data_IF_046507529089
#
_entry.id   IF_046507529089
#
_cell.length_a   1.000
_cell.length_b   1.000
_cell.length_c   1.000
_cell.angle_alpha   90.00
_cell.angle_beta   90.00
_cell.angle_gamma   90.00
#
_symmetry.space_group_name_H-M   'P 1'
#
loop_
_entity.id
_entity.type
_entity.pdbx_description
1 polymer ?
#
# COMPACT_ATOMS: atom_id res chain seq x y z
N UNK A 1 -0.68 -38.86 0.89
CA UNK A 1 -1.96 -38.48 0.99
C UNK A 1 -2.72 -38.89 2.65
N UNK A 2 -1.86 -40.05 2.94
CA UNK A 2 -2.05 -40.38 4.55
C UNK A 2 -1.81 -39.47 5.36
N UNK A 3 -0.79 -38.73 5.28
CA UNK A 3 -0.12 -38.07 6.46
C UNK A 3 -0.65 -36.52 6.19
N UNK A 4 -1.45 -36.25 5.11
CA UNK A 4 -2.56 -35.06 5.39
C UNK A 4 -3.98 -35.81 6.13
N UNK A 5 -3.97 -36.90 5.79
CA UNK A 5 -5.40 -37.30 6.21
C UNK A 5 -5.28 -37.09 7.60
N UNK A 6 -4.30 -37.74 8.07
CA UNK A 6 -3.61 -37.90 9.74
C UNK A 6 -3.98 -36.64 10.65
N UNK A 7 -3.55 -35.38 9.54
CA UNK A 7 -3.70 -33.84 10.20
C UNK A 7 -4.95 -33.89 10.56
N UNK A 8 -5.99 -34.27 9.64
CA UNK A 8 -7.26 -33.60 9.37
C UNK A 8 -7.60 -32.55 8.45
N UNK A 9 -6.57 -32.79 7.89
CA UNK A 9 -6.81 -31.83 6.54
C UNK A 9 -7.29 -32.19 5.60
N UNK A 10 -8.50 -31.69 4.69
CA UNK A 10 -9.15 -31.81 3.65
C UNK A 10 -9.26 -30.86 2.35
N UNK A 11 -10.10 -31.52 1.50
CA UNK A 11 -10.18 -30.25 0.53
C UNK A 11 -10.80 -29.19 1.25
N UNK A 12 -10.59 -27.96 0.60
CA UNK A 12 -11.75 -26.66 1.24
C UNK A 12 -10.19 -26.05 2.51
N UNK A 13 -9.80 -26.58 2.92
CA UNK A 13 -8.60 -26.14 4.21
C UNK A 13 -7.80 -25.51 3.90
N UNK A 14 -7.50 -24.00 4.40
CA UNK A 14 -6.59 -23.41 4.13
C UNK A 14 -4.99 -23.44 4.48
N UNK A 15 -3.96 -23.63 3.48
CA UNK A 15 -2.81 -23.86 4.08
C UNK A 15 -1.89 -22.71 3.88
N UNK A 16 -1.59 -22.09 4.75
CA UNK A 16 -0.65 -20.71 5.10
C UNK A 16 0.74 -20.83 5.27
N UNK A 17 2.18 -20.50 4.03
CA UNK A 17 3.18 -20.55 4.21
C UNK A 17 3.68 -20.08 5.28
N UNK A 18 4.39 -20.14 6.08
CA UNK A 18 5.14 -19.20 6.95
C UNK A 18 6.22 -18.54 6.26
N UNK A 19 6.13 -16.58 6.84
CA UNK A 19 5.99 -15.66 6.12
C UNK A 19 7.78 -15.79 5.98
N UNK A 20 8.25 -16.15 6.79
CA UNK A 20 10.10 -16.12 7.07
C UNK A 20 10.77 -14.56 7.19
N UNK A 21 9.96 -13.65 7.78
CA UNK A 21 10.76 -12.70 8.07
C UNK A 21 11.85 -12.05 8.38
N UNK A 22 12.42 -11.21 7.60
CA UNK A 22 13.73 -11.07 7.83
C UNK A 22 13.91 -9.25 7.51
N UNK A 23 13.91 -8.61 8.60
CA UNK A 23 15.07 -7.39 8.62
C UNK A 23 16.36 -6.92 8.37
N UNK A 24 17.30 -6.41 7.23
CA UNK A 24 18.44 -6.72 7.06
C UNK A 24 19.02 -5.15 7.39
N UNK A 25 20.71 -5.46 7.99
CA UNK A 25 21.28 -4.17 8.22
C UNK A 25 21.04 -2.64 7.08
N UNK A 26 20.83 -3.76 6.25
CA UNK A 26 20.96 -2.75 4.94
C UNK A 26 19.48 -1.74 4.72
N UNK A 27 18.31 -2.67 5.24
CA UNK A 27 16.94 -1.76 5.52
C UNK A 27 16.20 -2.33 4.80
N UNK A 28 16.47 -3.60 4.10
CA UNK A 28 15.62 -4.35 3.30
C UNK A 28 14.91 -5.36 4.26
N UNK A 29 13.57 -5.42 3.84
CA UNK A 29 12.55 -6.34 4.27
C UNK A 29 12.16 -7.46 3.50
N UNK A 30 12.21 -8.37 4.26
CA UNK A 30 11.96 -10.13 2.97
C UNK A 30 10.94 -10.69 3.86
N UNK A 31 10.16 -11.31 3.41
CA UNK A 31 8.83 -11.72 3.96
C UNK A 31 7.45 -12.41 2.82
N UNK A 32 6.98 -13.40 3.08
CA UNK A 32 5.86 -13.32 2.44
C UNK A 32 4.78 -12.52 2.57
N UNK A 33 3.63 -12.44 2.02
CA UNK A 33 2.82 -11.39 2.70
C UNK A 33 2.69 -9.64 2.44
N UNK A 34 4.10 -9.43 2.01
CA UNK A 34 4.73 -7.70 2.16
C UNK A 34 3.22 -7.31 1.21
N UNK A 35 2.63 -7.90 0.20
CA UNK A 35 1.64 -7.59 -0.17
C UNK A 35 0.71 -8.27 0.45
N UNK A 36 -0.71 -7.78 0.64
CA UNK A 36 -0.27 -6.45 1.27
C UNK A 36 0.04 -5.88 2.54
N UNK A 37 0.21 -6.43 3.62
CA UNK A 37 0.77 -6.27 4.30
C UNK A 37 1.98 -4.78 4.55
N UNK A 38 2.59 -4.38 3.57
CA UNK A 38 3.99 -3.37 3.95
C UNK A 38 2.83 -2.58 3.76
N UNK A 39 1.57 -2.57 3.07
CA UNK A 39 0.78 -0.84 2.96
C UNK A 39 -0.22 -0.84 4.28
N UNK A 40 -0.80 -2.16 4.68
CA UNK A 40 -1.26 -1.70 6.03
C UNK A 40 -0.69 -1.30 7.46
N UNK A 41 1.09 -1.99 7.57
CA UNK A 41 1.61 -0.92 8.04
C UNK A 41 2.22 0.50 7.92
N UNK A 42 2.36 0.77 6.66
CA UNK A 42 1.98 2.01 6.55
C UNK A 42 1.12 2.90 7.02
N UNK A 43 -0.13 2.13 6.55
CA UNK A 43 -1.84 2.71 7.24
C UNK A 43 -1.51 2.73 8.97
N UNK A 44 -1.61 1.90 9.33
CA UNK A 44 -1.35 1.79 10.78
C UNK A 44 -0.12 2.37 11.64
N UNK A 45 0.96 2.99 10.61
CA UNK A 45 1.94 3.83 10.65
C UNK A 45 1.55 5.62 10.91
N UNK A 46 0.85 5.57 9.89
CA UNK A 46 0.08 6.80 10.35
C UNK A 46 -1.03 7.24 11.30
N UNK A 47 -2.08 6.43 11.71
CA UNK A 47 -2.65 6.60 12.93
C UNK A 47 -1.57 6.60 14.33
N UNK A 48 -0.67 6.00 14.52
CA UNK A 48 -0.19 5.82 15.33
C UNK A 48 0.79 7.38 15.75
N UNK A 49 1.13 7.99 14.25
CA UNK A 49 1.48 9.48 14.29
C UNK A 49 0.46 10.47 14.51
N UNK A 50 -0.91 10.31 13.81
CA UNK A 50 -2.09 11.18 14.08
C UNK A 50 -2.28 10.93 15.86
N UNK A 51 -2.32 9.79 16.52
CA UNK A 51 -2.56 9.96 17.73
C UNK A 51 -1.12 10.30 18.81
N UNK A 52 -0.09 10.23 17.82
CA UNK A 52 1.30 10.49 19.38
C UNK A 52 1.66 12.27 18.85
N UNK A 53 1.11 12.76 17.95
CA UNK A 53 1.20 14.10 17.76
C UNK A 53 -0.44 15.09 17.71
N UNK A 54 -0.93 14.31 18.08
CA UNK A 54 -2.81 15.22 18.25
C UNK A 54 -2.84 15.40 16.50
N UNK A 55 -2.18 15.47 15.54
CA UNK A 55 -2.84 16.08 14.51
C UNK A 55 -3.64 15.55 13.71
N UNK A 56 -4.47 16.35 12.65
CA UNK A 56 -6.33 15.39 12.57
C UNK A 56 -6.09 16.03 11.05
N UNK A 57 -6.32 15.00 10.05
CA UNK A 57 -7.08 15.25 8.75
C UNK A 57 -8.31 16.34 8.55
N UNK A 58 -7.94 16.96 7.56
CA UNK A 58 -9.05 18.20 7.35
C UNK A 58 -10.17 17.62 6.92
N UNK A 59 -10.36 16.36 6.50
CA UNK A 59 -11.79 15.77 5.92
C UNK A 59 -11.51 14.28 6.68
N UNK A 60 -12.58 14.03 6.37
CA UNK A 60 -13.54 12.66 7.27
C UNK A 60 -12.25 11.59 6.50
N UNK A 61 -11.48 10.93 7.15
CA UNK A 61 -10.69 9.84 6.71
C UNK A 61 -11.01 8.30 7.10
N UNK A 62 -11.71 7.65 6.52
CA UNK A 62 -12.28 6.50 7.00
C UNK A 62 -11.12 5.26 6.39
N UNK A 63 -10.66 4.36 7.06
CA UNK A 63 -9.84 3.35 6.85
C UNK A 63 -10.18 2.07 6.42
N UNK A 64 -10.32 0.88 5.52
CA UNK A 64 -11.19 -0.25 5.06
C UNK A 64 -9.49 -1.07 4.93
N UNK A 65 -9.40 -2.08 5.87
CA UNK A 65 -8.58 -3.50 5.69
C UNK A 65 -9.47 -4.37 4.68
N UNK A 66 -9.46 -4.65 3.59
CA UNK A 66 -10.37 -5.64 2.95
C UNK A 66 -9.71 -6.68 2.80
N UNK A 67 -10.51 -7.89 2.85
CA UNK A 67 -10.41 -9.76 2.74
C UNK A 67 -9.87 -9.97 1.64
N UNK A 68 -10.41 -9.64 0.69
CA UNK A 68 -11.09 -10.41 -0.83
C UNK A 68 -10.23 -9.72 -1.87
N UNK A 69 -9.38 -8.92 -1.56
CA UNK A 69 -8.69 -7.74 -2.61
C UNK A 69 -8.14 -9.22 -3.36
N UNK A 70 -7.16 -10.21 -3.21
CA UNK A 70 -6.37 -11.28 -3.58
C UNK A 70 -7.40 -11.76 -4.67
N UNK A 71 -8.51 -11.62 -4.83
CA UNK A 71 -9.26 -12.87 -5.50
C UNK A 71 -10.50 -12.04 -6.14
N UNK A 72 -10.25 -10.38 -6.02
CA UNK A 72 -10.52 -9.47 -7.09
C UNK A 72 -12.08 -8.68 -6.78
N UNK A 73 -12.18 -8.86 -5.48
CA UNK A 73 -13.79 -7.74 -4.73
C UNK A 73 -13.78 -7.48 -3.40
N UNK A 74 -12.57 -7.44 -3.22
CA UNK A 74 -12.01 -6.62 -1.64
C UNK A 74 -12.97 -4.77 -2.01
N UNK A 75 -12.87 -4.09 -1.05
CA UNK A 75 -14.01 -2.49 -1.27
C UNK A 75 -15.22 -2.91 -2.14
N UNK A 76 -16.25 -3.70 -2.76
CA UNK A 76 -16.98 -3.90 -3.50
C UNK A 76 -17.94 -2.89 -3.45
N UNK A 77 -17.99 -2.74 -1.69
CA UNK A 77 -18.87 -1.77 -0.66
C UNK A 77 -18.25 -0.66 -0.62
N UNK A 78 -18.50 0.50 -0.91
CA UNK A 78 -18.45 2.22 -0.44
C UNK A 78 -18.94 2.87 0.11
N UNK A 79 -18.98 3.30 1.42
CA UNK A 79 -20.01 3.96 2.08
C UNK A 79 -20.18 5.46 1.12
N UNK A 80 -21.67 5.27 0.63
CA UNK A 80 -22.25 6.45 -0.03
C UNK A 80 -21.29 7.89 0.38
N UNK A 81 -21.31 8.53 1.12
CA UNK A 81 -20.25 9.72 1.85
C UNK A 81 -18.97 9.54 1.24
N UNK A 82 -18.27 8.48 0.84
CA UNK A 82 -16.98 8.38 0.13
C UNK A 82 -16.51 9.16 -1.52
N UNK A 83 -16.00 10.17 -1.47
CA UNK A 83 -15.95 10.93 -2.79
C UNK A 83 -14.33 10.62 -3.29
N UNK A 84 -13.58 10.26 -2.29
CA UNK A 84 -12.40 10.11 -3.04
C UNK A 84 -11.86 8.57 -2.42
N UNK A 85 -11.33 7.50 -3.01
CA UNK A 85 -10.63 5.99 -2.65
C UNK A 85 -9.00 6.34 -3.28
N UNK A 86 -8.44 6.21 -2.08
CA UNK A 86 -6.98 6.21 -2.42
C UNK A 86 -6.95 4.76 -1.49
N UNK A 87 -6.17 3.75 -2.82
CA UNK A 87 -5.78 2.36 -2.32
C UNK A 87 -4.30 2.54 -2.26
N UNK A 88 -4.24 2.11 -0.69
CA UNK A 88 -2.78 1.95 -0.13
C UNK A 88 -2.16 0.42 -0.67
N UNK A 89 -1.75 0.19 -1.62
CA UNK A 89 -0.80 -1.31 -2.90
C UNK A 89 0.73 -1.25 -2.87
N UNK A 90 0.66 -2.25 -3.13
CA UNK A 90 2.30 -2.35 -3.59
C UNK A 90 2.49 -2.39 -4.99
N UNK A 91 3.28 -1.47 -5.48
CA UNK A 91 4.00 -1.05 -6.59
C UNK A 91 5.03 -2.39 -7.12
N UNK A 92 4.70 -2.57 -8.38
CA UNK A 92 4.82 -3.83 -9.13
C UNK A 92 5.99 -3.07 -9.64
N UNK A 93 6.79 -4.29 -9.82
CA UNK A 93 8.61 -3.61 -10.16
C UNK A 93 8.94 -4.68 -11.19
N UNK A 94 9.65 -4.32 -11.84
CA UNK A 94 10.05 -5.11 -13.18
C UNK A 94 10.72 -4.35 -14.20
N UNK A 95 11.54 -4.97 -15.38
CA UNK A 95 12.57 -3.80 -16.01
C UNK A 95 12.12 -2.86 -17.18
N UNK A 96 10.18 -3.11 -17.14
CA UNK A 96 9.71 -2.47 -18.12
C UNK A 96 9.59 -1.37 -17.18
N UNK A 97 9.56 -1.46 -15.97
CA UNK A 97 9.33 -0.18 -15.09
C UNK A 97 9.77 0.52 -14.36
N UNK A 98 8.98 1.70 -13.82
CA UNK A 98 9.94 3.38 -13.55
C UNK A 98 10.75 2.91 -11.67
N UNK A 99 10.05 2.27 -10.93
CA UNK A 99 9.67 1.69 -9.67
C UNK A 99 11.01 1.19 -9.11
N UNK A 100 10.69 1.47 -8.03
CA UNK A 100 12.16 0.41 -7.38
C UNK A 100 11.59 0.61 -5.73
N UNK A 101 12.26 -0.24 -5.24
CA UNK A 101 11.87 -0.51 -3.24
C UNK A 101 12.32 0.66 -2.53
N UNK A 102 12.50 1.73 -3.09
CA UNK A 102 13.09 3.07 -2.62
C UNK A 102 12.38 4.15 -2.41
N UNK A 103 11.19 4.26 -3.42
CA UNK A 103 10.30 5.22 -3.96
C UNK A 103 9.10 4.68 -3.59
N UNK A 104 8.35 5.12 -3.63
CA UNK A 104 6.29 5.84 -3.57
C UNK A 104 6.23 4.99 -4.90
N UNK A 105 5.54 3.68 -5.57
CA UNK A 105 4.75 4.18 -6.71
C UNK A 105 3.42 4.65 -6.75
N UNK A 106 3.24 4.91 -7.60
CA UNK A 106 2.45 6.10 -8.10
C UNK A 106 1.29 5.18 -9.45
N UNK A 107 -0.12 4.67 -9.04
CA UNK A 107 -0.49 3.71 -10.31
C UNK A 107 -1.31 4.52 -11.29
N UNK A 108 -0.60 5.14 -12.84
CA UNK A 108 -1.52 5.69 -13.71
C UNK A 108 -2.44 4.82 -14.04
N UNK A 109 -2.32 4.17 -14.45
CA UNK A 109 -2.96 3.05 -15.04
C UNK A 109 -2.94 1.35 -14.98
N UNK A 110 -3.96 0.73 -14.25
CA UNK A 110 -3.58 -0.65 -14.23
C UNK A 110 -4.45 -1.56 -15.47
N UNK A 111 -4.95 -2.88 -15.39
CA UNK A 111 -5.49 -3.66 -16.18
C UNK A 111 -7.07 -3.54 -16.68
N UNK A 112 -7.41 -2.47 -15.79
CA UNK A 112 -8.39 -2.16 -15.31
C UNK A 112 -8.90 -0.42 -16.32
N UNK A 113 -8.27 -0.29 -16.19
CA UNK A 113 -8.32 1.18 -16.85
C UNK A 113 -7.57 2.21 -16.26
N UNK A 114 -7.39 3.55 -16.63
CA UNK A 114 -6.57 4.54 -15.73
C UNK A 114 -7.68 5.18 -14.79
N UNK A 115 -6.44 5.52 -13.76
CA UNK A 115 -7.08 5.60 -12.31
C UNK A 115 -7.60 7.55 -12.03
N UNK A 116 -8.49 7.77 -11.79
CA UNK A 116 -8.58 9.27 -11.79
C UNK A 116 -7.70 9.97 -11.90
N UNK A 117 -7.51 11.29 -13.10
CA UNK A 117 -6.63 12.48 -13.27
C UNK A 117 -6.32 13.10 -12.98
N UNK A 118 -7.08 14.00 -11.70
CA UNK A 118 -6.65 14.68 -10.73
C UNK A 118 -5.90 14.11 -9.36
N UNK A 119 -6.99 13.17 -9.19
CA UNK A 119 -5.89 12.45 -7.98
C UNK A 119 -4.22 12.08 -8.17
N UNK A 120 -4.26 11.34 -9.12
CA UNK A 120 -3.13 10.97 -9.63
C UNK A 120 -1.87 12.20 -9.99
N UNK A 121 -2.55 13.71 -10.73
CA UNK A 121 -1.60 14.60 -10.80
C UNK A 121 -1.52 14.89 -9.13
N UNK A 122 -2.45 15.19 -8.40
CA UNK A 122 -2.63 15.70 -7.21
C UNK A 122 -1.14 14.94 -6.21
N UNK A 123 -1.08 13.95 -6.27
CA UNK A 123 -0.09 12.59 -5.72
C UNK A 123 1.16 13.00 -6.25
N UNK A 124 1.27 13.38 -7.36
CA UNK A 124 2.50 13.67 -8.20
C UNK A 124 3.28 15.10 -8.15
N UNK A 125 1.94 15.81 -7.70
CA UNK A 125 2.46 17.07 -7.49
C UNK A 125 2.75 17.57 -5.65
N UNK A 126 2.12 16.97 -5.11
CA UNK A 126 2.81 16.84 -3.75
C UNK A 126 4.01 15.87 -3.61
N UNK A 127 4.17 15.18 -3.88
CA UNK A 127 5.68 14.61 -4.04
C UNK A 127 6.64 15.20 -4.69
N UNK A 128 6.77 15.86 -5.47
CA UNK A 128 7.42 17.13 -5.52
C UNK A 128 7.51 17.92 -4.69
N UNK A 129 6.88 19.19 -4.17
CA UNK A 129 6.48 19.76 -3.22
C UNK A 129 7.32 19.10 -2.23
N UNK A 130 6.69 17.88 -1.44
CA UNK A 130 7.41 17.38 -0.15
C UNK A 130 9.18 16.87 -0.70
N UNK A 131 9.49 16.72 -1.65
CA UNK A 131 10.50 16.06 -2.18
C UNK A 131 10.45 14.76 -1.97
N UNK A 132 9.34 14.00 -1.91
CA UNK A 132 9.00 12.91 -1.59
C UNK A 132 10.02 11.82 -2.84
N UNK A 133 10.26 10.72 -3.28
CA UNK A 133 11.07 9.96 -3.87
C UNK A 133 9.92 8.95 -4.31
N UNK A 134 9.59 8.99 -5.75
CA UNK A 134 8.30 8.59 -6.63
C UNK A 134 9.09 7.86 -7.87
N UNK A 135 7.86 7.01 -8.37
CA UNK A 135 7.89 6.43 -9.83
C UNK A 135 6.47 6.65 -10.01
N UNK A 136 6.16 6.58 -11.54
CA UNK A 136 4.84 6.46 -11.60
C UNK A 136 5.06 5.71 -13.32
N UNK A 137 4.29 4.61 -12.81
CA UNK A 137 3.95 3.62 -14.10
C UNK A 137 2.80 3.08 -14.44
N UNK A 138 2.81 1.91 -15.09
CA UNK A 138 1.73 1.99 -15.68
C UNK A 138 1.56 0.17 -15.27
N UNK A 139 0.37 -0.58 -14.62
CA UNK A 139 0.77 -1.80 -14.40
C UNK A 139 -0.51 -2.59 -15.39
N UNK A 140 -0.12 -3.58 -16.04
CA UNK A 140 -0.84 -3.79 -17.42
C UNK A 140 -1.26 -5.38 -16.83
N UNK A 141 -1.25 -5.98 -15.51
CA UNK A 141 -1.55 -7.16 -15.22
C UNK A 141 -1.70 -7.07 -13.52
N UNK A 142 -2.39 -6.15 -13.09
CA UNK A 142 -2.24 -5.53 -11.94
C UNK A 142 -4.04 -5.08 -11.76
N UNK A 143 -4.90 -5.58 -10.48
CA UNK A 143 -5.72 -4.81 -10.02
C UNK A 143 -5.76 -3.99 -8.59
N UNK A 144 -6.79 -3.41 -8.03
CA UNK A 144 -6.56 -3.04 -6.81
C UNK A 144 -8.26 -2.97 -6.19
N UNK A 145 -8.17 -2.83 -5.10
CA UNK A 145 -9.55 -2.40 -4.38
C UNK A 145 -10.64 -1.42 -4.95
N UNK A 146 -9.79 -0.30 -5.88
CA UNK A 146 -10.12 0.79 -6.63
C UNK A 146 -11.15 0.19 -7.57
N UNK A 147 -10.34 -1.17 -8.61
CA UNK A 147 -11.01 -1.56 -9.68
C UNK A 147 -11.95 -1.96 -9.65
N UNK A 148 -12.09 -2.60 -8.49
CA UNK A 148 -12.98 -3.55 -8.16
C UNK A 148 -14.43 -3.04 -7.33
N UNK A 149 -13.88 -2.19 -6.42
CA UNK A 149 -15.31 -0.57 -6.32
C UNK A 149 -15.61 -0.46 -7.46
N UNK A 150 -15.10 0.07 -8.32
CA UNK A 150 -15.20 0.86 -9.66
C UNK A 150 -16.33 -0.13 -10.66
N UNK A 151 -16.02 -1.67 -10.79
CA UNK A 151 -16.43 -2.71 -11.32
C UNK A 151 -17.93 -2.99 -10.14
N UNK A 152 -17.54 -2.81 -9.13
CA UNK A 152 -19.08 -3.14 -8.31
C UNK A 152 -20.54 -1.92 -8.63
N UNK A 153 -19.85 -0.88 -9.50
CA UNK A 153 -20.73 0.56 -9.40
C UNK A 153 -20.66 1.86 -9.02
N UNK A 154 -19.89 1.50 -7.80
CA UNK A 154 -19.48 2.86 -7.17
C UNK A 154 -18.98 4.25 -8.02
N UNK A 155 -19.30 5.42 -7.79
CA UNK A 155 -19.17 6.71 -8.77
C UNK A 155 -18.23 7.19 -7.40
N UNK A 156 -17.26 7.08 -7.35
CA UNK A 156 -15.95 7.74 -6.40
C UNK A 156 -14.78 7.67 -7.61
N UNK A 157 -14.47 8.99 -7.11
CA UNK A 157 -12.44 8.97 -7.89
C UNK A 157 -11.58 8.33 -7.11
N UNK A 158 -10.98 7.22 -8.02
CA UNK A 158 -9.83 6.66 -7.29
C UNK A 158 -8.36 6.59 -7.98
N UNK A 159 -7.46 6.33 -6.94
CA UNK A 159 -6.39 6.73 -7.35
C UNK A 159 -5.40 5.05 -6.41
N UNK A 160 -4.17 4.97 -6.77
CA UNK A 160 -3.54 4.25 -6.13
C UNK A 160 -2.08 4.61 -5.75
N UNK A 161 -1.42 4.25 -4.61
CA UNK A 161 -0.14 4.43 -4.45
C UNK A 161 0.47 3.10 -3.62
N UNK A 162 1.75 2.88 -3.38
CA UNK A 162 2.13 1.85 -2.59
C UNK A 162 3.40 2.17 -2.25
N UNK A 163 4.32 1.03 -1.60
CA UNK A 163 5.67 0.81 -1.99
C UNK A 163 6.10 -0.06 -2.90
N UNK A 164 6.99 -0.06 -3.41
CA UNK A 164 7.79 -1.05 -4.57
C UNK A 164 8.24 -2.63 -3.71
N UNK A 165 7.54 -3.31 -4.06
CA UNK A 165 7.40 -4.64 -3.88
C UNK A 165 8.17 -5.53 -4.73
N UNK A 166 9.09 -6.38 -4.69
CA UNK A 166 9.73 -7.48 -5.55
C UNK A 166 9.50 -8.45 -5.36
N UNK A 167 9.01 -9.66 -6.82
CA UNK A 167 8.40 -10.77 -6.31
C UNK A 167 6.94 -11.48 -5.56
N UNK A 168 5.86 -10.53 -5.75
CA UNK A 168 4.82 -10.56 -5.34
C UNK A 168 4.29 -11.74 -5.38
N UNK A 169 3.60 -12.05 -4.68
CA UNK A 169 2.67 -13.78 -4.74
C UNK A 169 4.05 -14.69 -4.21
N UNK A 170 5.32 -14.26 -4.24
CA UNK A 170 6.60 -14.92 -3.78
C UNK A 170 6.74 -14.67 -2.25
N UNK A 171 8.61 -14.98 -2.24
CA UNK A 171 9.00 -14.34 -1.29
C UNK A 171 9.63 -13.17 -1.65
N UNK A 172 8.81 -11.81 -0.99
CA UNK A 172 9.09 -10.69 -1.18
C UNK A 172 9.81 -9.80 -0.40
N UNK A 173 10.19 -9.00 -1.50
CA UNK A 173 11.24 -7.78 -0.73
C UNK A 173 10.74 -6.46 -0.64
N UNK A 174 10.97 -6.02 -0.21
CA UNK A 174 11.18 -4.46 0.00
C UNK A 174 11.41 -3.42 0.81
N UNK A 175 11.68 -2.23 0.78
CA UNK A 175 12.91 -2.19 1.49
C UNK A 175 11.98 -0.85 2.56
N UNK A 176 12.57 -0.32 3.76
CA UNK A 176 11.91 0.91 4.73
C UNK A 176 11.63 1.99 4.02
N UNK A 177 12.62 2.49 3.53
CA UNK A 177 12.86 3.77 2.44
C UNK A 177 11.80 4.09 1.71
N UNK A 178 11.42 2.72 0.69
CA UNK A 178 9.58 3.10 0.36
C UNK A 178 8.50 2.57 1.06
N UNK A 179 8.66 2.20 2.09
CA UNK A 179 7.84 2.45 3.23
C UNK A 179 7.28 3.96 3.99
N UNK A 180 8.54 4.76 4.01
CA UNK A 180 8.59 5.88 4.20
C UNK A 180 8.46 6.57 3.51
N UNK A 181 8.47 6.50 2.41
CA UNK A 181 8.25 7.31 0.94
C UNK A 181 6.83 7.50 0.90
N UNK A 182 5.71 6.35 0.89
CA UNK A 182 4.48 5.61 1.01
C UNK A 182 3.65 6.70 2.32
N UNK A 183 4.62 6.55 3.53
CA UNK A 183 3.77 7.10 4.32
C UNK A 183 3.68 8.12 4.04
N UNK A 184 5.00 8.93 3.65
CA UNK A 184 5.03 10.43 3.72
C UNK A 184 4.31 11.27 2.56
N UNK A 185 3.85 10.43 1.52
CA UNK A 185 3.40 11.21 0.71
C UNK A 185 1.47 10.38 0.91
N UNK A 186 1.05 9.99 1.55
CA UNK A 186 -0.17 9.28 1.95
C UNK A 186 -0.20 10.37 3.45
N UNK A 187 0.48 10.81 4.27
CA UNK A 187 0.30 11.81 5.04
C UNK A 187 0.29 13.26 4.50
N UNK A 188 1.26 13.71 3.54
CA UNK A 188 0.66 14.58 2.86
C UNK A 188 -0.83 14.93 1.95
N UNK A 189 -1.58 13.84 1.22
CA UNK A 189 -2.36 13.60 0.62
C UNK A 189 -3.67 13.93 1.76
N UNK A 190 -3.33 13.32 2.57
CA UNK A 190 -4.37 13.74 4.21
C UNK A 190 -3.99 14.63 4.77
N UNK A 191 -3.27 16.02 4.30
CA UNK A 191 -2.62 17.30 4.88
C UNK A 191 -2.46 17.14 6.16
N UNK A 192 -1.92 15.83 6.79
CA UNK A 192 -0.76 16.22 7.98
C UNK A 192 0.50 16.23 8.10
N UNK A 193 1.66 16.17 6.99
CA UNK A 193 2.56 16.01 6.76
C UNK A 193 3.27 17.15 7.53
N UNK A 194 4.39 16.82 8.09
CA UNK A 194 5.03 17.84 8.94
C UNK A 194 6.38 17.15 8.90
N UNK A 195 7.49 17.82 8.51
CA UNK A 195 8.70 16.94 7.47
C UNK A 195 9.45 17.23 9.48
N UNK A 196 9.84 18.50 10.21
CA UNK A 196 9.75 17.82 11.31
C UNK A 196 9.64 16.54 12.16
N UNK A 197 7.92 16.71 12.35
CA UNK A 197 7.95 15.38 13.20
C UNK A 197 7.97 14.10 12.29
N UNK A 198 7.52 14.48 11.32
CA UNK A 198 7.72 12.81 10.56
C UNK A 198 9.12 12.40 10.98
N UNK A 199 10.28 13.16 10.43
CA UNK A 199 12.11 13.03 10.70
C UNK A 199 12.11 12.09 12.48
N UNK A 200 11.69 12.76 12.97
CA UNK A 200 11.37 12.47 14.35
C UNK A 200 10.82 11.00 14.69
N UNK A 201 9.55 11.22 14.48
CA UNK A 201 8.97 9.49 14.53
C UNK A 201 9.47 8.48 13.70
N UNK A 202 10.21 8.77 12.51
CA UNK A 202 10.70 7.79 11.55
C UNK A 202 12.50 7.41 12.62
N UNK A 203 12.65 8.50 13.15
CA UNK A 203 13.92 8.11 14.24
C UNK A 203 13.64 6.89 14.93
N UNK A 204 12.91 7.14 15.59
CA UNK A 204 11.92 6.84 17.13
C UNK A 204 11.49 5.46 16.59
N UNK A 205 11.09 4.81 15.21
CA UNK A 205 10.69 3.51 15.13
C UNK A 205 11.37 2.85 14.81
N UNK A 206 12.49 3.60 14.04
CA UNK A 206 13.93 2.52 13.58
C UNK A 206 14.53 2.44 14.75
N UNK A 207 14.86 2.95 15.90
CA UNK A 207 15.10 2.29 17.10
C UNK A 207 14.70 1.60 18.10
N UNK A 208 13.36 1.11 17.24
CA UNK A 208 12.68 -0.21 17.97
C UNK A 208 13.08 -1.24 17.21
N UNK A 209 13.47 -1.59 15.73
CA UNK A 209 14.17 -2.30 15.24
C UNK A 209 15.15 -2.72 15.57
#
# INVERSE_FOLDING_TARGET
KEDVEELGIGPGDFISFDPKFVYTDSGFIKSRHLDDKASAAVILGLLKYLHETGRQPEQTLKIAISNYEEVGHGCSYIPEDIEEFLAIDMGALGDDLSGDEYRVSICAKDSSGPYDFDMTNRLISLAKEYGIGYAVDIFPHYGSDVSSALSAGNDIRGALIGPGVSASHGQERTHIKGLEQTWMLLAAYVGVLDKELSRKFFEQLKAQL
#
